data_IF_267054743625
#
_entry.id   IF_267054743625
#
_cell.length_a   1.000
_cell.length_b   1.000
_cell.length_c   1.000
_cell.angle_alpha   90.00
_cell.angle_beta   90.00
_cell.angle_gamma   90.00
#
_symmetry.space_group_name_H-M   'P 1'
#
loop_
_entity.id
_entity.type
_entity.pdbx_description
1 polymer ?
#
# COMPACT_ATOMS: atom_id res chain seq x y z
N UNK A 1 14.53 4.13 13.27
CA UNK A 1 13.51 5.07 14.03
C UNK A 1 12.33 4.11 14.25
N UNK A 2 11.27 4.55 15.68
CA UNK A 2 10.67 3.35 16.29
C UNK A 2 9.37 3.88 16.27
N UNK A 3 8.28 3.08 16.29
CA UNK A 3 6.86 3.73 16.73
C UNK A 3 6.32 3.26 17.47
N UNK A 4 5.94 2.92 18.91
CA UNK A 4 5.30 2.43 19.73
C UNK A 4 6.49 1.62 20.17
N UNK A 5 6.32 0.55 19.73
CA UNK A 5 7.51 -0.89 20.02
C UNK A 5 8.01 -1.41 18.99
N UNK A 6 7.52 -0.99 17.66
CA UNK A 6 8.02 -1.36 16.64
C UNK A 6 9.01 -0.33 15.86
N UNK A 7 9.73 -1.59 15.51
CA UNK A 7 10.87 -0.35 14.65
C UNK A 7 10.36 -0.38 13.05
N UNK A 8 11.25 0.99 13.10
CA UNK A 8 10.47 1.02 11.18
C UNK A 8 12.08 0.58 10.10
N UNK A 9 12.24 -0.70 10.33
CA UNK A 9 13.71 -1.03 9.64
C UNK A 9 13.71 -1.25 7.95
N UNK A 10 12.91 -1.67 7.76
CA UNK A 10 12.34 -1.71 6.25
C UNK A 10 12.22 -0.34 5.27
N UNK A 11 12.24 -0.47 4.62
CA UNK A 11 12.24 0.55 3.14
C UNK A 11 11.42 0.24 1.86
N UNK A 12 10.58 0.76 1.53
CA UNK A 12 9.70 1.11 0.24
C UNK A 12 9.92 2.22 -0.48
N UNK A 13 8.94 1.85 -1.72
CA UNK A 13 9.52 3.27 -2.57
C UNK A 13 8.22 2.94 -2.71
N UNK A 14 7.25 4.14 -2.66
CA UNK A 14 6.08 4.98 -2.73
C UNK A 14 5.95 6.16 -3.93
N UNK A 15 4.68 6.21 -4.77
CA UNK A 15 4.69 6.64 -5.79
C UNK A 15 3.02 7.55 -5.58
N UNK A 16 2.96 8.38 -5.17
CA UNK A 16 1.78 8.76 -4.47
C UNK A 16 0.67 9.30 -5.74
N UNK A 17 -0.34 9.22 -6.01
CA UNK A 17 -0.97 9.81 -7.15
C UNK A 17 -0.93 11.40 -6.92
N UNK A 18 -0.80 12.36 -7.58
CA UNK A 18 -0.99 13.38 -8.07
C UNK A 18 -1.84 14.21 -9.13
N UNK A 19 -2.57 14.92 -8.52
CA UNK A 19 -3.58 15.68 -9.49
C UNK A 19 -2.82 16.75 -10.68
N UNK A 20 -2.92 16.63 -11.81
CA UNK A 20 -2.69 17.71 -13.13
C UNK A 20 -3.37 18.31 -13.49
N UNK A 21 -3.57 19.34 -13.95
CA UNK A 21 -4.49 19.92 -14.89
C UNK A 21 -3.42 20.34 -15.99
N UNK A 22 -4.32 19.64 -17.00
CA UNK A 22 -3.89 19.65 -18.52
C UNK A 22 -4.18 21.31 -19.26
N UNK A 23 -4.00 21.32 -20.59
CA UNK A 23 -4.15 22.75 -20.86
C UNK A 23 -5.79 23.37 -21.18
N UNK A 24 -6.50 22.42 -20.74
CA UNK A 24 -8.24 22.92 -21.16
C UNK A 24 -8.67 22.97 -19.48
N UNK A 25 -7.89 22.90 -18.33
CA UNK A 25 -8.29 23.29 -17.19
C UNK A 25 -8.99 21.87 -16.74
N UNK A 26 -9.26 20.60 -17.44
CA UNK A 26 -9.29 19.50 -16.76
C UNK A 26 -8.13 18.52 -15.11
N UNK A 27 -8.63 18.37 -14.80
CA UNK A 27 -7.79 17.48 -13.64
C UNK A 27 -7.77 16.26 -13.95
N UNK A 28 -6.86 15.32 -13.86
CA UNK A 28 -6.21 14.39 -13.93
C UNK A 28 -5.28 13.53 -12.84
N UNK A 29 -5.50 12.49 -12.69
CA UNK A 29 -4.78 11.71 -11.38
C UNK A 29 -3.60 11.38 -12.77
N UNK A 30 -2.08 11.23 -11.80
CA UNK A 30 -1.05 11.25 -12.76
C UNK A 30 -0.29 10.52 -11.21
N UNK A 31 0.33 9.41 -11.82
CA UNK A 31 1.79 8.87 -10.59
C UNK A 31 2.63 9.86 -10.48
N UNK A 32 2.86 10.14 -9.30
CA UNK A 32 3.78 10.96 -8.62
C UNK A 32 5.91 9.75 -9.05
N UNK A 33 6.68 10.58 -8.30
CA UNK A 33 7.45 10.07 -8.38
C UNK A 33 7.68 9.23 -7.19
N UNK A 34 8.76 8.07 -7.38
CA UNK A 34 8.64 7.15 -6.51
C UNK A 34 9.75 7.78 -5.29
N UNK A 35 9.54 7.37 -4.30
CA UNK A 35 10.43 8.15 -2.86
C UNK A 35 10.57 7.07 -2.02
N UNK A 36 11.60 7.38 -1.01
CA UNK A 36 11.71 5.80 0.03
C UNK A 36 11.16 6.36 1.20
N UNK A 37 10.54 5.05 1.67
CA UNK A 37 9.48 5.57 2.62
C UNK A 37 10.02 4.25 4.09
N UNK A 38 10.13 4.69 5.15
CA UNK A 38 10.79 3.35 6.25
C UNK A 38 8.95 2.62 6.79
N UNK A 39 9.40 1.42 6.79
CA UNK A 39 7.97 0.67 7.00
C UNK A 39 8.17 -0.23 8.61
N UNK A 40 7.19 -0.62 8.85
CA UNK A 40 8.10 -1.73 9.92
C UNK A 40 8.24 -3.07 9.10
N UNK A 41 7.61 -3.37 8.00
CA UNK A 41 7.64 -4.45 7.44
C UNK A 41 6.53 -4.37 6.40
N UNK A 42 6.75 -5.71 5.49
CA UNK A 42 5.95 -6.22 4.90
C UNK A 42 5.56 -7.54 4.57
N UNK A 43 4.33 -8.04 4.17
CA UNK A 43 4.27 -9.59 3.67
C UNK A 43 3.22 -9.97 2.68
N UNK A 44 3.55 -10.71 1.57
CA UNK A 44 2.88 -11.29 0.43
C UNK A 44 1.94 -12.59 1.16
N UNK A 45 0.54 -12.34 0.74
CA UNK A 45 -0.17 -12.94 1.57
C UNK A 45 -1.23 -13.75 0.46
N UNK A 46 -2.00 -14.81 -0.09
CA UNK A 46 -2.85 -15.26 -0.85
C UNK A 46 -4.15 -15.08 -0.52
N UNK A 47 -4.86 -14.47 -1.34
CA UNK A 47 -6.29 -14.10 -0.87
C UNK A 47 -6.88 -14.97 -2.14
N UNK A 48 -8.27 -15.32 -1.74
CA UNK A 48 -9.22 -16.39 -2.90
C UNK A 48 -9.94 -15.14 -3.29
N UNK A 49 -10.70 -14.86 -4.17
CA UNK A 49 -11.90 -14.26 -4.92
C UNK A 49 -12.34 -15.10 -5.58
N UNK A 50 -13.70 -14.63 -5.89
CA UNK A 50 -14.73 -15.31 -6.70
C UNK A 50 -14.89 -14.28 -8.06
N UNK A 51 -14.28 -14.82 -9.21
CA UNK A 51 -14.87 -14.34 -9.92
C UNK A 51 -16.30 -14.21 -11.02
N UNK A 52 -17.05 -13.50 -11.33
CA UNK A 52 -17.72 -14.06 -11.76
C UNK A 52 -19.28 -14.83 -11.65
N UNK A 53 -18.90 -16.19 -11.97
CA UNK A 53 -19.98 -17.38 -12.13
C UNK A 53 -19.12 -18.24 -10.74
N UNK A 54 -19.05 -17.70 -9.64
CA UNK A 54 -18.64 -18.53 -8.85
C UNK A 54 -17.60 -19.45 -8.76
N UNK A 55 -16.37 -19.06 -9.10
CA UNK A 55 -15.46 -19.23 -9.64
C UNK A 55 -13.90 -18.63 -8.95
N UNK A 56 -13.23 -19.68 -8.31
CA UNK A 56 -12.17 -19.03 -7.04
C UNK A 56 -11.10 -18.92 -7.80
N UNK A 57 -10.24 -17.88 -7.57
CA UNK A 57 -9.09 -17.72 -8.13
C UNK A 57 -8.24 -17.39 -6.72
N UNK A 58 -7.00 -17.16 -6.50
CA UNK A 58 -5.98 -17.59 -5.70
C UNK A 58 -4.80 -16.32 -6.26
N UNK A 59 -5.00 -14.91 -5.42
CA UNK A 59 -4.21 -13.54 -5.97
C UNK A 59 -3.15 -13.49 -5.17
N UNK A 60 -2.20 -12.69 -5.32
CA UNK A 60 -0.95 -12.21 -4.42
C UNK A 60 -1.41 -11.28 -3.82
N UNK A 61 -1.44 -10.58 -2.35
CA UNK A 61 -1.63 -9.26 -1.76
C UNK A 61 -0.51 -9.08 -1.22
N UNK A 62 -0.37 -7.94 -0.91
CA UNK A 62 1.09 -7.39 -0.11
C UNK A 62 0.14 -6.73 1.08
N UNK A 63 1.05 -6.87 1.88
CA UNK A 63 0.15 -6.37 3.61
C UNK A 63 1.84 -5.25 3.89
N UNK A 64 1.46 -4.26 3.97
CA UNK A 64 2.73 -3.11 4.11
C UNK A 64 2.09 -2.60 6.12
N UNK A 65 2.82 -3.36 6.63
CA UNK A 65 2.63 -2.17 8.01
C UNK A 65 3.45 -0.92 8.05
N UNK A 66 2.63 0.37 8.06
CA UNK A 66 3.36 1.83 7.90
C UNK A 66 2.80 2.35 9.07
N UNK A 67 3.21 3.34 10.15
CA UNK A 67 2.75 4.54 10.70
C UNK A 67 1.92 5.30 9.71
N UNK A 68 2.10 5.72 8.51
CA UNK A 68 1.62 6.60 7.70
C UNK A 68 0.70 5.72 6.65
N UNK A 69 -0.56 5.90 6.56
CA UNK A 69 -1.35 4.89 5.44
C UNK A 69 -0.97 5.59 4.09
N UNK A 70 -1.05 4.95 3.05
CA UNK A 70 -1.15 5.55 1.73
C UNK A 70 -1.99 5.59 0.96
N UNK A 71 -2.02 6.63 0.04
CA UNK A 71 -3.49 6.62 -0.95
C UNK A 71 -3.78 5.60 -1.78
N UNK A 72 -5.29 5.19 -1.82
CA UNK A 72 -5.65 4.17 -2.78
C UNK A 72 -5.48 4.13 -4.00
N UNK A 73 -4.55 3.94 -4.56
CA UNK A 73 -4.14 4.40 -5.97
C UNK A 73 -2.83 4.47 -6.09
N UNK A 74 -1.88 4.58 -5.21
CA UNK A 74 -0.49 4.38 -5.00
C UNK A 74 0.10 3.34 -5.16
N UNK A 75 1.15 3.86 -5.55
CA UNK A 75 2.28 2.36 -5.73
C UNK A 75 3.46 2.08 -5.15
N UNK A 76 3.30 0.94 -4.85
CA UNK A 76 4.73 0.49 -3.64
C UNK A 76 5.67 -0.51 -4.30
N UNK A 77 6.85 -0.12 -4.68
CA UNK A 77 7.87 -0.80 -5.26
C UNK A 77 8.27 -1.45 -3.80
N UNK A 78 8.79 -3.37 -4.14
CA UNK A 78 9.48 -3.58 -2.95
C UNK A 78 11.50 -3.50 -3.68
N UNK A 79 11.79 -3.65 -2.47
CA UNK A 79 13.38 -3.89 -3.18
C UNK A 79 13.89 -4.93 -4.36
N UNK A 80 13.12 -5.76 -4.34
CA UNK A 80 12.98 -6.49 -5.22
C UNK A 80 12.71 -6.87 -6.95
N UNK A 81 11.77 -4.93 -6.39
CA UNK A 81 11.37 -4.15 -8.22
C UNK A 81 10.16 -4.68 -8.47
N UNK A 82 9.58 -5.47 -7.36
CA UNK A 82 7.69 -5.43 -7.77
C UNK A 82 6.91 -4.46 -7.08
N UNK A 83 6.51 -4.21 -8.46
CA UNK A 83 5.48 -3.16 -8.49
C UNK A 83 4.17 -3.67 -7.60
N UNK A 84 3.63 -2.84 -6.66
CA UNK A 84 2.24 -3.28 -5.88
C UNK A 84 1.46 -1.89 -6.11
N UNK A 85 0.25 -2.08 -6.37
CA UNK A 85 -0.82 -0.48 -6.34
C UNK A 85 -1.56 -1.28 -5.16
N UNK A 86 -1.70 -0.15 -4.29
CA UNK A 86 -2.46 -0.20 -3.10
C UNK A 86 -4.20 0.02 -3.61
N UNK A 87 -4.64 -0.84 -2.59
CA UNK A 87 -6.15 -1.17 -3.31
C UNK A 87 -7.15 -1.00 -1.87
N UNK A 88 -8.37 0.26 -1.84
CA UNK A 88 -8.66 0.44 -0.55
C UNK A 88 -8.14 1.08 0.33
N UNK A 89 -8.86 1.40 1.13
CA UNK A 89 -8.28 2.00 2.69
C UNK A 89 -7.69 1.13 3.51
N UNK A 90 -6.45 1.96 3.87
CA UNK A 90 -5.74 0.82 5.16
C UNK A 90 -6.45 0.95 6.72
N UNK A 91 -5.99 -0.72 6.79
CA UNK A 91 -6.58 -1.12 8.40
C UNK A 91 -6.06 0.17 9.58
N UNK A 92 -5.98 0.38 10.44
CA UNK A 92 -5.64 1.32 11.26
C UNK A 92 -6.23 0.94 12.64
N UNK A 93 -4.63 0.16 13.44
CA UNK A 93 -4.30 -0.05 14.10
C UNK A 93 -4.04 0.80 15.52
N UNK A 94 -4.13 1.76 15.20
CA UNK A 94 -3.88 2.95 16.27
C UNK A 94 -4.05 3.40 17.02
N UNK A 95 -6.06 2.70 17.30
CA UNK A 95 -6.71 3.28 18.25
C UNK A 95 -7.22 1.85 19.18
N UNK A 96 -6.40 0.69 19.01
CA UNK A 96 -6.88 -0.05 20.18
C UNK A 96 -6.75 -0.19 21.42
N UNK A 97 -7.54 -0.37 22.10
CA UNK A 97 -7.59 -0.23 24.15
C UNK A 97 -6.99 -1.30 24.16
N UNK A 98 -6.33 -2.23 23.94
CA UNK A 98 -4.93 -2.99 24.30
C UNK A 98 -3.91 -3.03 24.05
N UNK A 99 -4.15 -3.00 22.67
CA UNK A 99 -2.55 -3.15 21.72
C UNK A 99 -2.85 -1.75 20.88
N UNK A 100 -1.82 -0.81 20.83
CA UNK A 100 -1.92 0.16 20.11
C UNK A 100 -0.38 -0.01 19.18
N UNK A 101 -0.11 -0.56 18.34
CA UNK A 101 1.38 -0.46 17.70
C UNK A 101 1.90 0.64 16.57
N UNK A 102 0.95 1.98 16.84
CA UNK A 102 1.18 2.87 15.90
C UNK A 102 1.14 2.57 14.24
N UNK A 103 0.67 1.58 14.12
CA UNK A 103 0.45 1.49 12.57
C UNK A 103 -0.94 1.05 11.88
N UNK A 104 -0.73 1.02 10.40
CA UNK A 104 -2.01 0.70 9.64
C UNK A 104 -1.29 -0.11 8.74
N UNK A 105 -2.59 -0.88 8.29
CA UNK A 105 -2.00 -2.37 7.07
C UNK A 105 -2.45 -1.53 6.09
N UNK A 106 -1.55 -1.31 5.12
CA UNK A 106 -2.05 -1.11 3.69
C UNK A 106 -1.79 -2.63 2.80
N UNK A 107 -2.87 -2.69 2.41
CA UNK A 107 -2.96 -3.77 1.31
C UNK A 107 -3.12 -2.88 -0.29
N UNK A 108 -2.10 -3.90 -0.80
CA UNK A 108 -1.82 -3.68 -2.21
C UNK A 108 -1.89 -5.14 -3.32
N UNK A 109 -2.11 -4.52 -4.72
CA UNK A 109 -2.20 -5.86 -5.35
C UNK A 109 -1.32 -5.59 -6.41
N UNK A 110 -0.36 -6.82 -7.19
CA UNK A 110 0.41 -6.76 -7.72
C UNK A 110 0.35 -6.15 -9.16
N UNK A 111 0.70 -5.47 -9.97
CA UNK A 111 0.68 -4.82 -10.68
C UNK A 111 1.15 -5.72 -11.87
N UNK A 112 0.11 -5.77 -12.87
CA UNK A 112 0.67 -6.71 -14.28
C UNK A 112 1.80 -6.20 -15.34
N UNK A 113 2.30 -6.70 -15.61
CA UNK A 113 3.34 -5.93 -16.31
C UNK A 113 4.87 -6.54 -16.05
#
# INVERSE_FOLDING_TARGET
MTVGFVSLTHTVEVSQVKTVTDRLGNERPTPGPFHPVQVAGWAVTKVEETTGESVLRTVDQLDVYTPTPFEPGASIRLPDGGVWQVQGNAEDYRNGPWWNPGLVVVHARKVAG
#
